data_IF_782299227513
#
_entry.id   IF_782299227513
#
_cell.length_a   1.000
_cell.length_b   1.000
_cell.length_c   1.000
_cell.angle_alpha   90.00
_cell.angle_beta   90.00
_cell.angle_gamma   90.00
#
_symmetry.space_group_name_H-M   'P 1'
#
loop_
_entity.id
_entity.type
_entity.pdbx_description
1 polymer ?
#
# COMPACT_ATOMS: atom_id res chain seq x y z
N UNK A 1 -23.38 1.31 33.56
CA UNK A 1 -23.21 2.76 32.63
C UNK A 1 -21.77 2.63 32.34
N UNK A 2 -21.04 3.34 31.66
CA UNK A 2 -20.01 3.40 31.32
C UNK A 2 -19.58 4.96 32.09
N UNK A 3 -18.27 4.75 32.85
CA UNK A 3 -18.20 5.75 33.61
C UNK A 3 -17.04 6.85 32.56
N UNK A 4 -17.26 7.84 33.38
CA UNK A 4 -16.44 8.63 32.68
C UNK A 4 -14.45 8.55 32.50
N UNK A 5 -13.96 8.02 33.65
CA UNK A 5 -12.81 6.81 33.53
C UNK A 5 -12.37 6.42 32.64
N UNK A 6 -13.58 5.73 32.51
CA UNK A 6 -13.43 4.58 31.01
C UNK A 6 -13.35 5.26 29.63
N UNK A 7 -14.37 6.45 29.35
CA UNK A 7 -14.44 7.23 28.40
C UNK A 7 -13.19 7.28 28.09
N UNK A 8 -12.19 8.11 28.68
CA UNK A 8 -10.83 9.01 28.76
C UNK A 8 -10.11 8.06 28.57
N UNK A 9 -10.14 7.04 28.88
CA UNK A 9 -9.33 5.80 28.49
C UNK A 9 -9.07 5.30 27.10
N UNK A 10 -10.39 5.35 26.76
CA UNK A 10 -11.06 4.93 25.16
C UNK A 10 -10.77 5.77 24.54
N UNK A 11 -10.98 7.49 24.68
CA UNK A 11 -10.13 8.57 23.65
C UNK A 11 -8.81 8.37 23.63
N UNK A 12 -8.00 8.21 25.07
CA UNK A 12 -6.70 8.02 24.80
C UNK A 12 -6.42 6.81 23.67
N UNK A 13 -6.69 5.89 24.39
CA UNK A 13 -6.37 4.45 23.28
C UNK A 13 -6.78 4.38 21.56
N UNK A 14 -7.80 5.48 21.36
CA UNK A 14 -8.32 5.49 20.15
C UNK A 14 -7.38 6.71 19.43
N UNK A 15 -7.23 7.74 20.18
CA UNK A 15 -5.89 8.55 19.72
C UNK A 15 -4.66 8.05 19.30
N UNK A 16 -4.25 7.32 20.35
CA UNK A 16 -3.15 6.03 20.55
C UNK A 16 -2.69 4.99 18.88
N UNK A 17 -4.23 4.72 18.69
CA UNK A 17 -4.38 3.92 17.71
C UNK A 17 -3.95 4.49 16.53
N UNK A 18 -4.76 5.79 16.09
CA UNK A 18 -4.88 6.74 15.18
C UNK A 18 -2.82 6.85 15.09
N UNK A 19 -1.96 7.43 15.49
CA UNK A 19 -0.65 7.25 15.94
C UNK A 19 -0.02 6.07 15.53
N UNK A 20 -0.49 5.17 16.44
CA UNK A 20 0.72 4.00 16.21
C UNK A 20 0.47 3.25 15.14
N UNK A 21 -0.83 2.96 15.00
CA UNK A 21 -1.30 1.56 13.74
C UNK A 21 -1.25 2.70 12.51
N UNK A 22 -1.60 3.56 12.37
CA UNK A 22 -1.59 4.03 11.09
C UNK A 22 -0.34 5.35 10.77
N UNK A 23 -0.44 6.58 11.43
CA UNK A 23 0.69 7.72 11.14
C UNK A 23 1.68 6.64 11.34
N UNK A 24 2.16 6.59 12.27
CA UNK A 24 3.66 5.79 12.50
C UNK A 24 4.12 4.68 11.59
N UNK A 25 3.39 4.15 11.23
CA UNK A 25 3.71 2.97 10.04
C UNK A 25 3.94 3.73 8.58
N UNK A 26 3.03 4.68 8.13
CA UNK A 26 3.21 5.54 7.21
C UNK A 26 4.33 6.68 7.16
N UNK A 27 4.70 7.21 8.09
CA UNK A 27 5.70 7.92 8.56
C UNK A 27 7.13 7.07 8.33
N UNK A 28 7.15 5.72 8.57
CA UNK A 28 8.37 5.21 9.25
C UNK A 28 8.39 3.95 7.82
N UNK A 29 7.30 4.68 6.46
CA UNK A 29 7.03 3.32 5.21
C UNK A 29 7.59 2.28 4.96
N UNK A 30 7.41 2.01 6.28
CA UNK A 30 6.73 0.39 6.81
C UNK A 30 5.46 -0.32 6.51
N UNK A 31 4.51 0.18 5.59
CA UNK A 31 3.36 -0.04 4.88
C UNK A 31 4.50 -0.30 3.32
N UNK A 32 4.93 -1.46 2.94
CA UNK A 32 5.50 -1.92 1.77
C UNK A 32 6.34 -0.64 0.94
N UNK A 33 6.82 0.06 1.56
CA UNK A 33 7.47 1.32 1.19
C UNK A 33 6.86 2.56 0.10
N UNK A 34 5.34 2.66 0.71
CA UNK A 34 4.64 3.21 0.00
C UNK A 34 4.88 5.09 0.39
N UNK A 35 5.38 5.56 -0.45
CA UNK A 35 5.88 6.74 0.01
C UNK A 35 4.50 7.60 -0.35
N UNK A 36 4.48 8.47 0.76
CA UNK A 36 3.59 9.25 1.64
C UNK A 36 3.69 10.96 1.21
N UNK A 37 3.48 11.82 0.77
CA UNK A 37 3.62 13.15 0.86
C UNK A 37 3.68 14.15 2.15
N UNK A 38 4.56 14.75 2.13
CA UNK A 38 4.45 15.87 3.47
C UNK A 38 3.26 16.48 3.46
N UNK A 39 2.32 16.71 2.49
CA UNK A 39 0.93 17.47 2.74
C UNK A 39 0.11 16.50 3.39
N UNK A 40 -0.10 15.25 2.44
CA UNK A 40 -1.22 14.28 3.09
C UNK A 40 -0.68 13.71 4.92
N UNK A 41 0.50 13.95 5.34
CA UNK A 41 0.77 13.37 6.53
C UNK A 41 0.64 14.36 7.39
N UNK A 42 1.07 15.68 6.68
CA UNK A 42 0.76 16.77 7.52
C UNK A 42 -0.97 17.15 8.24
N UNK A 43 -1.79 16.76 6.99
CA UNK A 43 -3.22 17.22 7.24
C UNK A 43 -3.78 16.23 8.62
N UNK A 44 -3.74 15.02 8.38
CA UNK A 44 -3.48 13.80 9.67
C UNK A 44 -3.30 14.18 11.05
N UNK A 45 -2.10 14.30 10.46
CA UNK A 45 -1.45 15.00 12.04
C UNK A 45 -1.63 16.16 12.90
N UNK A 46 -2.54 17.57 11.75
CA UNK A 46 -3.68 18.11 12.47
C UNK A 46 -4.44 17.87 12.95
N UNK A 47 -4.98 17.21 12.56
CA UNK A 47 -6.71 16.56 12.73
C UNK A 47 -6.12 15.10 14.09
N UNK A 48 -5.18 14.83 14.62
CA UNK A 48 -4.53 14.33 15.44
C UNK A 48 -4.95 14.66 16.82
N UNK A 49 -3.76 15.94 16.73
CA UNK A 49 -3.06 16.86 17.64
C UNK A 49 -4.97 17.54 17.97
N UNK A 50 -5.72 18.07 16.77
CA UNK A 50 -7.31 18.35 17.34
C UNK A 50 -8.02 17.51 18.33
N UNK A 51 -8.09 16.19 17.86
CA UNK A 51 -8.57 15.10 19.24
C UNK A 51 -7.83 15.25 20.06
N UNK A 52 -6.66 15.54 20.77
CA UNK A 52 -5.56 15.35 21.90
C UNK A 52 -6.17 16.41 22.70
N UNK A 53 -6.34 17.99 21.93
CA UNK A 53 -6.54 19.34 22.31
C UNK A 53 -8.32 18.90 22.89
N UNK A 54 -9.16 18.01 22.21
CA UNK A 54 -10.78 17.84 22.57
C UNK A 54 -10.59 17.00 23.79
N UNK A 55 -9.75 15.84 23.93
CA UNK A 55 -9.56 15.34 24.80
C UNK A 55 -9.07 16.06 26.23
N UNK A 56 -7.82 16.39 26.23
CA UNK A 56 -7.69 17.64 27.26
C UNK A 56 -9.00 18.85 27.57
N UNK A 57 -9.57 18.88 26.49
CA UNK A 57 -10.69 19.59 26.83
C UNK A 57 -12.05 19.52 27.83
N UNK A 58 -11.91 18.08 28.12
CA UNK A 58 -13.15 17.75 28.75
C UNK A 58 -12.99 17.86 30.49
N UNK A 59 -11.46 18.23 30.80
CA UNK A 59 -11.10 18.54 32.14
C UNK A 59 -11.75 20.11 32.63
N UNK A 60 -12.22 20.78 31.65
CA UNK A 60 -12.30 21.97 31.53
C UNK A 60 -14.07 22.02 31.72
N UNK A 61 -14.50 21.08 31.68
CA UNK A 61 -16.31 21.40 31.32
C UNK A 61 -16.86 21.57 32.57
N UNK A 62 -17.63 22.11 32.77
CA UNK A 62 -18.43 22.48 33.97
C UNK A 62 -19.36 21.22 34.89
N UNK A 63 -20.12 20.53 33.41
CA UNK A 63 -20.61 19.47 33.97
C UNK A 63 -20.61 18.05 33.75
N UNK A 64 -20.80 17.10 34.24
CA UNK A 64 -20.47 15.53 34.03
C UNK A 64 -21.43 14.94 32.39
N UNK A 65 -22.14 15.61 32.29
CA UNK A 65 -22.91 15.23 30.91
C UNK A 65 -22.08 16.62 30.10
N UNK A 66 -21.80 17.23 29.83
CA UNK A 66 -20.60 18.08 29.39
C UNK A 66 -19.16 17.20 28.61
N UNK A 67 -18.50 16.48 30.17
CA UNK A 67 -17.47 16.07 29.69
C UNK A 67 -17.81 14.86 28.73
N UNK A 68 -18.67 13.93 28.87
CA UNK A 68 -19.04 12.19 28.45
C UNK A 68 -18.93 13.06 26.94
N UNK A 69 -20.03 13.86 26.71
CA UNK A 69 -20.36 14.49 25.34
C UNK A 69 -18.91 14.22 24.58
N UNK A 70 -18.36 15.05 25.40
CA UNK A 70 -16.52 15.38 24.87
C UNK A 70 -15.97 13.86 24.73
N UNK A 71 -15.96 13.46 25.33
CA UNK A 71 -15.13 12.52 25.14
C UNK A 71 -15.84 11.60 24.18
N UNK A 72 -17.02 11.33 24.36
CA UNK A 72 -17.66 10.49 22.74
C UNK A 72 -17.50 10.88 21.55
N UNK A 73 -17.29 12.38 21.79
CA UNK A 73 -17.05 13.27 20.02
C UNK A 73 -15.93 13.14 19.94
N UNK A 74 -14.59 12.89 20.93
CA UNK A 74 -13.39 12.57 20.32
C UNK A 74 -12.83 10.70 19.99
N UNK A 75 -13.83 9.78 20.70
CA UNK A 75 -13.82 8.34 20.15
C UNK A 75 -14.82 8.25 19.00
N UNK A 76 -15.62 8.62 18.46
CA UNK A 76 -16.46 8.96 17.51
C UNK A 76 -15.22 9.62 16.28
N UNK A 77 -14.78 11.08 16.43
CA UNK A 77 -14.08 11.67 15.69
C UNK A 77 -12.29 10.66 15.13
N UNK A 78 -12.04 10.11 16.18
CA UNK A 78 -10.99 9.08 16.27
C UNK A 78 -11.00 8.11 15.11
N UNK A 79 -12.43 7.62 15.19
CA UNK A 79 -12.88 6.32 14.80
C UNK A 79 -13.23 6.64 12.93
N UNK A 80 -13.79 7.76 13.07
CA UNK A 80 -13.93 8.03 11.58
C UNK A 80 -12.60 8.74 11.00
N UNK A 81 -11.76 9.23 11.48
CA UNK A 81 -10.11 9.26 10.86
C UNK A 81 -9.51 8.20 10.66
N UNK A 82 -9.55 7.05 11.77
CA UNK A 82 -8.74 5.58 11.47
C UNK A 82 -9.36 5.05 10.48
N UNK A 83 -10.89 5.09 9.54
CA UNK A 83 -11.15 4.82 8.72
C UNK A 83 -10.60 5.19 7.69
N UNK A 84 -11.12 7.06 7.37
CA UNK A 84 -9.98 7.52 6.68
C UNK A 84 -8.64 7.45 6.28
N UNK A 85 -7.97 6.97 6.88
CA UNK A 85 -6.35 6.28 7.22
C UNK A 85 -6.26 5.02 6.63
N UNK A 86 -7.42 3.92 6.98
CA UNK A 86 -7.28 2.93 6.27
C UNK A 86 -7.94 2.87 4.82
N UNK A 87 -8.69 3.46 4.18
CA UNK A 87 -8.91 4.22 3.17
C UNK A 87 -7.48 4.72 2.55
N UNK A 88 -7.51 5.53 2.82
CA UNK A 88 -5.69 5.99 2.25
C UNK A 88 -4.76 4.99 1.75
N UNK A 89 -4.32 3.93 2.99
CA UNK A 89 -3.80 3.04 2.75
C UNK A 89 -3.69 2.24 1.44
N UNK A 90 -5.32 1.59 1.91
CA UNK A 90 -5.57 0.77 0.95
C UNK A 90 -5.42 1.34 -0.76
N UNK A 91 -5.85 2.81 -0.59
CA UNK A 91 -6.00 3.34 -1.94
C UNK A 91 -4.86 2.96 -2.78
N UNK A 92 -3.13 3.31 -1.44
CA UNK A 92 -1.89 3.34 -2.09
C UNK A 92 -1.22 1.81 -2.54
N UNK A 93 -1.97 1.28 -1.60
CA UNK A 93 -1.77 -0.15 -1.77
C UNK A 93 -2.44 -0.97 -2.63
N UNK A 94 -3.63 -0.62 -3.29
CA UNK A 94 -3.78 -1.06 -4.48
C UNK A 94 -3.30 -0.23 -5.87
N UNK A 95 -3.16 0.48 -5.68
CA UNK A 95 -2.35 1.47 -6.72
C UNK A 95 -0.60 -0.03 -7.18
N UNK A 96 -0.11 0.33 -5.97
CA UNK A 96 1.26 -0.42 -5.87
C UNK A 96 0.71 -1.91 -6.45
N UNK A 97 -0.31 -2.01 -5.91
CA UNK A 97 -0.27 -4.07 -7.04
C UNK A 97 -0.77 -4.05 -8.26
N UNK A 98 -1.07 -2.98 -8.66
CA UNK A 98 -1.56 -2.07 -10.33
C UNK A 98 -0.15 -2.33 -10.66
N UNK A 99 0.46 -1.69 -10.40
CA UNK A 99 1.91 -1.19 -10.80
C UNK A 99 2.89 -2.63 -10.77
N UNK A 100 2.50 -3.49 -9.68
CA UNK A 100 3.98 -4.71 -9.87
C UNK A 100 3.12 -6.16 -10.85
N UNK A 101 1.73 -5.94 -10.87
CA UNK A 101 1.47 -7.05 -11.32
C UNK A 101 1.65 -7.07 -12.60
N UNK A 102 1.56 -5.96 -13.64
CA UNK A 102 2.12 -6.70 -14.98
C UNK A 102 3.82 -6.23 -15.02
N UNK A 103 4.35 -5.77 -14.12
CA UNK A 103 5.63 -6.35 -14.45
C UNK A 103 6.15 -7.71 -13.90
N UNK A 104 5.77 -8.43 -13.01
CA UNK A 104 5.55 -9.63 -12.31
C UNK A 104 5.11 -10.34 -13.62
N UNK A 105 4.13 -10.31 -14.51
CA UNK A 105 3.48 -11.09 -15.46
C UNK A 105 4.58 -11.15 -16.74
N UNK A 106 5.11 -9.91 -16.84
CA UNK A 106 6.13 -9.61 -17.95
C UNK A 106 7.55 -10.39 -17.64
N UNK A 107 8.18 -10.50 -16.40
CA UNK A 107 9.03 -11.40 -15.85
C UNK A 107 8.72 -12.53 -16.13
N UNK A 108 7.20 -12.84 -15.61
CA UNK A 108 7.43 -14.66 -15.46
C UNK A 108 7.45 -15.09 -16.89
N UNK A 109 6.87 -14.17 -17.77
CA UNK A 109 6.73 -14.68 -19.27
C UNK A 109 7.97 -15.15 -20.37
N UNK A 110 9.00 -14.57 -19.40
CA UNK A 110 10.72 -14.68 -20.05
C UNK A 110 11.47 -15.87 -19.50
N UNK A 111 10.81 -16.25 -18.38
CA UNK A 111 11.41 -17.84 -17.61
C UNK A 111 11.18 -18.72 -18.63
N UNK A 112 10.42 -19.14 -19.36
CA UNK A 112 10.96 -20.41 -19.71
C UNK A 112 11.99 -20.38 -20.78
N UNK A 113 12.43 -19.01 -21.25
CA UNK A 113 13.16 -19.04 -23.15
C UNK A 113 14.41 -18.22 -22.44
N UNK A 114 14.39 -17.32 -21.23
CA UNK A 114 15.24 -16.63 -20.77
C UNK A 114 16.86 -17.65 -20.19
N UNK A 115 17.60 -17.31 -20.97
CA UNK A 115 19.20 -17.42 -20.60
C UNK A 115 19.47 -17.20 -19.11
N UNK A 116 18.97 -15.97 -18.74
CA UNK A 116 18.94 -15.15 -17.83
C UNK A 116 18.43 -15.41 -16.60
N UNK A 117 16.85 -16.24 -16.48
CA UNK A 117 15.61 -16.41 -15.88
C UNK A 117 16.83 -17.73 -15.47
N UNK A 118 17.45 -18.73 -16.05
CA UNK A 118 18.22 -19.84 -15.80
C UNK A 118 19.36 -19.64 -14.33
N UNK A 119 20.06 -18.40 -14.82
CA UNK A 119 20.97 -18.12 -14.05
C UNK A 119 20.87 -17.50 -12.75
N UNK A 120 19.99 -16.62 -13.04
CA UNK A 120 19.48 -15.36 -11.98
C UNK A 120 18.50 -16.28 -10.82
N UNK A 121 17.72 -16.93 -11.26
CA UNK A 121 16.18 -17.73 -10.47
C UNK A 121 17.03 -19.10 -10.10
N UNK A 122 16.15 -19.55 -8.80
CA UNK A 122 16.54 -20.59 -8.73
C UNK A 122 15.07 -21.51 -9.14
N UNK A 123 15.78 -22.83 -9.11
CA UNK A 123 14.85 -24.21 -9.73
C UNK A 123 13.43 -23.77 -9.25
N UNK A 124 13.17 -23.50 -7.89
CA UNK A 124 11.47 -23.03 -7.20
C UNK A 124 10.98 -22.07 -7.85
N UNK A 125 11.69 -20.52 -8.10
CA UNK A 125 11.08 -19.82 -8.00
C UNK A 125 10.77 -20.06 -9.93
N UNK A 126 11.78 -20.76 -10.49
CA UNK A 126 11.29 -20.55 -11.83
C UNK A 126 10.10 -21.51 -12.12
N UNK A 127 9.51 -22.79 -11.29
CA UNK A 127 8.29 -23.53 -11.43
C UNK A 127 7.48 -22.74 -10.44
N UNK A 128 7.37 -21.98 -9.53
CA UNK A 128 6.44 -21.51 -8.68
C UNK A 128 6.09 -19.84 -9.01
N UNK A 129 7.03 -19.14 -9.62
CA UNK A 129 6.27 -18.09 -10.03
C UNK A 129 4.88 -17.75 -10.86
N UNK A 130 5.47 -18.47 -12.12
CA UNK A 130 4.34 -18.60 -12.84
C UNK A 130 2.41 -19.48 -12.70
N UNK A 131 2.89 -20.17 -11.73
CA UNK A 131 1.60 -20.62 -10.81
C UNK A 131 0.88 -19.93 -10.09
N UNK A 132 1.92 -18.75 -9.79
CA UNK A 132 1.52 -17.99 -8.74
C UNK A 132 0.83 -16.50 -9.42
N UNK A 133 1.72 -16.27 -9.91
CA UNK A 133 0.88 -14.87 -10.85
C UNK A 133 -0.58 -15.68 -11.80
N UNK A 134 -0.20 -16.97 -12.41
CA UNK A 134 -1.66 -17.19 -12.79
C UNK A 134 -2.78 -17.09 -11.66
N UNK A 135 -2.31 -17.35 -10.47
CA UNK A 135 -3.95 -17.24 -9.29
C UNK A 135 -4.04 -15.81 -8.86
N UNK A 136 -2.72 -15.05 -9.28
CA UNK A 136 -3.38 -13.47 -9.00
C UNK A 136 -4.03 -12.61 -10.18
N UNK A 137 -3.88 -12.94 -11.13
CA UNK A 137 -4.55 -12.61 -12.47
C UNK A 137 -6.14 -12.99 -12.11
N UNK A 138 -6.62 -13.95 -11.76
CA UNK A 138 -7.87 -14.36 -11.39
C UNK A 138 -8.59 -12.82 -10.31
N UNK A 139 -7.27 -12.58 -9.59
CA UNK A 139 -7.90 -11.28 -8.82
C UNK A 139 -7.55 -9.84 -8.95
N UNK A 140 -7.34 -9.52 -10.39
CA UNK A 140 -7.32 -8.60 -11.65
C UNK A 140 -8.12 -8.46 -12.30
N UNK A 141 -8.80 -9.77 -12.86
CA UNK A 141 -9.85 -9.51 -13.74
C UNK A 141 -11.32 -9.08 -12.58
N UNK A 142 -11.43 -9.16 -11.01
CA UNK A 142 -12.03 -8.81 -10.67
C UNK A 142 -11.88 -7.26 -9.89
N UNK A 143 -11.04 -6.17 -9.92
CA UNK A 143 -10.49 -5.36 -10.12
C UNK A 143 -10.29 -4.31 -11.29
N UNK A 144 -10.46 -5.09 -12.40
CA UNK A 144 -10.51 -3.93 -14.07
C UNK A 144 -11.66 -3.21 -14.38
N UNK A 145 -12.79 -3.40 -13.38
CA UNK A 145 -13.78 -2.36 -14.12
C UNK A 145 -14.29 -2.01 -13.11
N UNK A 146 -13.94 -0.16 -13.64
CA UNK A 146 -14.85 1.12 -13.05
C UNK A 146 -13.61 1.82 -12.63
N UNK A 147 -13.37 2.88 -12.98
CA UNK A 147 -12.82 4.25 -12.17
C UNK A 147 -12.34 4.13 -10.44
N UNK A 148 -11.34 4.71 -9.99
CA UNK A 148 -10.83 4.60 -9.19
C UNK A 148 -11.65 4.80 -7.90
N UNK A 149 -12.70 5.35 -8.01
CA UNK A 149 -13.81 5.18 -6.94
C UNK A 149 -14.89 4.75 -6.80
N UNK A 150 -15.15 3.87 -8.13
CA UNK A 150 -16.16 2.96 -7.97
C UNK A 150 -15.22 1.41 -7.66
N UNK A 151 -13.81 1.49 -8.07
CA UNK A 151 -12.87 0.25 -7.56
C UNK A 151 -12.75 0.24 -6.12
N UNK A 152 -12.64 1.22 -5.73
CA UNK A 152 -12.57 1.35 -4.10
C UNK A 152 -13.83 1.23 -3.34
N UNK A 153 -15.09 1.31 -3.51
CA UNK A 153 -16.74 1.27 -2.92
C UNK A 153 -16.45 -0.35 -3.38
N UNK A 154 -16.29 -1.80 -4.52
CA UNK A 154 -15.94 -2.62 -4.67
C UNK A 154 -15.23 -3.23 -4.04
N UNK A 155 -13.80 -2.86 -4.04
CA UNK A 155 -12.73 -3.34 -3.10
C UNK A 155 -13.18 -3.42 -1.45
N UNK A 156 -13.80 -1.99 -0.84
CA UNK A 156 -14.21 -2.09 0.21
C UNK A 156 -15.39 -3.25 0.86
N UNK A 157 -15.87 -3.79 -0.15
CA UNK A 157 -17.09 -4.77 -0.29
C UNK A 157 -16.67 -6.03 -0.44
N UNK A 158 -15.49 -6.29 -1.04
CA UNK A 158 -14.73 -7.69 -1.46
C UNK A 158 -13.33 -7.85 -0.38
N UNK A 159 -12.25 -7.11 -0.57
CA UNK A 159 -10.93 -7.43 0.11
C UNK A 159 -10.71 -6.02 1.18
N UNK A 160 -9.94 -6.83 2.39
CA UNK A 160 -9.69 -6.69 3.53
C UNK A 160 -8.06 -6.27 3.09
N UNK A 161 -7.70 -4.80 4.02
CA UNK A 161 -6.37 -4.46 4.18
C UNK A 161 -5.46 -5.76 3.93
N UNK A 162 -5.89 -6.85 4.96
CA UNK A 162 -5.02 -7.40 5.08
C UNK A 162 -4.64 -8.48 3.99
N UNK A 163 -5.99 -8.32 2.82
CA UNK A 163 -5.55 -9.38 1.87
C UNK A 163 -4.62 -8.66 0.52
N UNK A 164 -4.91 -7.15 1.03
CA UNK A 164 -3.83 -6.29 0.08
C UNK A 164 -2.65 -6.54 0.45
N UNK A 165 -2.27 -6.59 2.03
CA UNK A 165 -0.71 -6.72 2.49
C UNK A 165 -0.64 -8.28 1.95
N UNK A 166 -0.86 -8.75 1.93
CA UNK A 166 -0.80 -10.70 1.76
C UNK A 166 -0.23 -10.46 0.40
N UNK A 167 -1.26 -9.74 -0.76
CA UNK A 167 -0.92 -9.86 -1.46
C UNK A 167 0.32 -9.48 -2.10
N UNK A 168 1.07 -7.88 -1.76
CA UNK A 168 2.21 -7.10 -1.30
C UNK A 168 3.15 -8.04 -1.17
N UNK A 169 2.91 -8.53 0.19
CA UNK A 169 3.86 -9.50 0.34
C UNK A 169 4.65 -10.75 -0.27
N UNK A 170 4.01 -11.33 -1.44
CA UNK A 170 4.37 -12.17 -2.34
C UNK A 170 4.80 -11.11 -3.61
N UNK A 171 4.02 -10.27 -3.87
CA UNK A 171 4.55 -9.54 -5.19
C UNK A 171 5.66 -8.85 -5.11
N UNK A 172 5.80 -8.22 -3.85
CA UNK A 172 7.44 -7.09 -4.15
C UNK A 172 8.87 -8.59 -4.02
N UNK A 173 8.55 -9.08 -3.42
CA UNK A 173 9.60 -10.29 -3.19
C UNK A 173 9.83 -10.66 -4.49
N UNK A 174 9.08 -11.45 -5.34
CA UNK A 174 8.74 -11.80 -6.97
C UNK A 174 9.31 -10.71 -7.55
N UNK A 175 8.84 -9.67 -8.04
CA UNK A 175 9.10 -8.48 -8.73
C UNK A 175 10.82 -8.57 -8.50
N UNK A 176 11.34 -7.62 -6.96
CA UNK A 176 12.35 -7.73 -6.92
C UNK A 176 13.77 -9.01 -7.57
N UNK A 177 13.26 -10.43 -7.27
CA UNK A 177 13.64 -11.59 -8.24
C UNK A 177 13.68 -11.32 -9.89
N UNK A 178 12.40 -11.10 -10.29
CA UNK A 178 12.31 -11.12 -11.71
C UNK A 178 12.94 -9.54 -12.28
N UNK A 179 13.29 -8.48 -11.80
CA UNK A 179 13.36 -7.57 -12.40
C UNK A 179 15.11 -7.21 -12.69
N UNK A 180 16.03 -7.76 -12.20
CA UNK A 180 17.08 -8.29 -13.35
C UNK A 180 17.12 -8.67 -14.74
N UNK A 181 15.62 -9.90 -14.18
CA UNK A 181 15.66 -10.46 -15.79
C UNK A 181 15.13 -9.83 -16.49
N UNK A 182 14.49 -9.06 -16.58
CA UNK A 182 13.53 -8.14 -17.77
C UNK A 182 14.75 -7.20 -18.10
N UNK A 183 15.75 -6.45 -16.66
CA UNK A 183 16.36 -5.76 -17.45
C UNK A 183 17.40 -6.37 -18.43
N UNK A 184 18.04 -7.45 -17.86
CA UNK A 184 18.97 -7.84 -18.99
C UNK A 184 18.79 -8.54 -19.86
N UNK A 185 17.15 -8.55 -20.45
CA UNK A 185 16.72 -9.28 -22.09
C UNK A 185 16.29 -7.60 -22.69
N UNK A 186 16.14 -6.62 -21.78
CA UNK A 186 15.98 -5.76 -22.42
C UNK A 186 16.86 -4.66 -23.23
N UNK A 187 17.00 -4.75 -24.98
CA UNK A 187 18.14 -4.32 -25.61
C UNK A 187 18.72 -3.04 -25.20
N UNK A 188 20.09 -3.16 -24.96
CA UNK A 188 20.92 -1.87 -24.68
C UNK A 188 21.10 -1.12 -25.71
N UNK A 189 20.39 0.05 -25.44
CA UNK A 189 20.57 0.93 -26.33
C UNK A 189 21.79 1.56 -26.74
N UNK A 190 22.55 1.66 -26.25
CA UNK A 190 24.15 1.61 -26.64
C UNK A 190 24.71 0.71 -27.84
N UNK A 191 24.43 -0.60 -27.95
CA UNK A 191 25.16 -1.38 -29.41
C UNK A 191 23.86 -0.72 -30.53
N UNK A 192 24.02 0.46 -30.55
CA UNK A 192 24.58 0.60 -32.16
C UNK A 192 25.85 0.76 -32.70
N UNK A 193 26.06 -0.65 -33.22
CA UNK A 193 26.98 -0.51 -34.09
C UNK A 193 27.13 0.18 -35.08
N UNK A 194 27.31 1.47 -35.42
CA UNK A 194 27.64 2.04 -36.74
C UNK A 194 28.45 1.07 -37.36
N UNK A 195 27.65 -0.12 -38.39
CA UNK A 195 28.56 -0.55 -39.64
C UNK A 195 28.46 0.60 -40.64
N UNK A 196 29.30 1.38 -40.56
CA UNK A 196 30.40 2.23 -42.27
C UNK A 196 30.67 1.02 -43.12
N UNK A 197 29.19 1.18 -44.41
CA UNK A 197 29.79 0.67 -45.41
C UNK A 197 31.15 0.85 -46.20
N UNK A 198 31.84 -0.36 -46.00
CA UNK A 198 33.45 -0.39 -47.06
C UNK A 198 32.71 -0.18 -48.13
N UNK A 199 33.05 1.01 -48.73
CA UNK A 199 32.99 1.40 -49.94
C UNK A 199 34.46 0.70 -50.91
N UNK A 200 34.53 -0.31 -51.32
CA UNK A 200 35.39 -0.80 -52.31
C UNK A 200 35.41 0.23 -53.51
N UNK A 201 36.60 0.74 -53.54
CA UNK A 201 37.23 1.52 -55.01
C UNK A 201 38.31 0.45 -55.57
N UNK A 202 37.88 -0.03 -56.63
CA UNK A 202 38.01 -1.07 -57.89
C UNK A 202 38.86 0.23 -58.39
#
# INVERSE_FOLDING_TARGET
MTTIAELVQDAKNEISNVKNIYLGPMESKKIHDIPWTSTELHGFKERTKKLEQMEEGHTAAASAQEKEKTLHDVIKHSKELMSELDDAICIKMAAKIEDLIPKCESGVAKIPNGLHARRLLGANQRKDFPNQIAKFVVFQDLLVVNSYKKFYEGLKSKHSRKDLDSLLDKLIPMWAALEPVVEAESPNKDTVLEIKPKTGRQ
#
